data_IF_266824076734
#
_entry.id   IF_266824076734
#
_cell.length_a   1.000
_cell.length_b   1.000
_cell.length_c   1.000
_cell.angle_alpha   90.00
_cell.angle_beta   90.00
_cell.angle_gamma   90.00
#
_symmetry.space_group_name_H-M   'P 1'
#
loop_
_entity.id
_entity.type
_entity.pdbx_description
1 polymer ?
#
# COMPACT_ATOMS: atom_id res chain seq x y z
N UNK A 1 -2.29 38.92 25.00
CA UNK A 1 -2.26 39.58 24.21
C UNK A 1 -0.75 40.05 23.03
N UNK A 2 -1.26 39.67 21.91
CA UNK A 2 -0.42 40.02 20.29
C UNK A 2 -0.94 39.11 19.04
N UNK A 3 -1.61 40.13 19.00
CA UNK A 3 -2.51 39.40 17.50
C UNK A 3 -1.16 40.13 16.09
N UNK A 4 -0.63 39.08 15.91
CA UNK A 4 -0.05 39.31 14.35
C UNK A 4 -1.60 38.81 13.08
N UNK A 5 -1.48 40.26 12.62
CA UNK A 5 -2.19 40.15 11.43
C UNK A 5 -1.43 40.03 10.23
N UNK A 6 -2.03 39.09 9.26
CA UNK A 6 -0.83 38.67 8.11
C UNK A 6 -1.53 39.13 7.13
N UNK A 7 -0.91 40.14 6.04
CA UNK A 7 -1.41 40.95 5.53
C UNK A 7 -1.31 40.54 4.22
N UNK A 8 -2.27 39.89 3.21
CA UNK A 8 -1.67 39.22 2.06
C UNK A 8 -1.97 40.83 0.67
N UNK A 9 -0.85 41.34 0.14
CA UNK A 9 -0.35 41.78 -0.75
C UNK A 9 -0.96 41.18 -2.05
N UNK A 10 -2.19 41.43 -2.89
CA UNK A 10 -2.38 41.55 -4.09
C UNK A 10 -1.65 42.44 -5.02
N UNK A 11 -0.86 42.17 -5.79
CA UNK A 11 -0.15 42.79 -6.91
C UNK A 11 -1.26 42.67 -8.18
N UNK A 12 -1.62 44.00 -8.37
CA UNK A 12 -2.23 44.05 -9.67
C UNK A 12 -1.68 45.55 -10.34
N UNK A 13 -0.78 44.39 -11.58
CA UNK A 13 -0.41 44.63 -12.71
C UNK A 13 -1.77 45.80 -13.29
N UNK A 14 -1.42 47.30 -13.33
CA UNK A 14 -2.47 48.03 -14.33
C UNK A 14 -1.50 48.06 -15.04
N UNK A 15 -1.81 47.54 -16.32
CA UNK A 15 -1.21 48.17 -17.75
C UNK A 15 -1.63 49.33 -18.51
N UNK A 16 -1.14 50.09 -18.53
CA UNK A 16 -1.51 51.56 -18.88
C UNK A 16 -1.30 51.33 -20.63
N UNK A 17 -2.58 51.30 -21.42
CA UNK A 17 -2.69 51.89 -22.73
C UNK A 17 -2.41 52.83 -23.47
N UNK A 18 -1.00 53.26 -24.07
CA UNK A 18 -0.67 53.91 -24.53
C UNK A 18 -0.92 53.84 -25.97
N UNK A 19 -2.35 55.20 -26.32
CA UNK A 19 -2.80 55.06 -27.68
C UNK A 19 -1.77 55.55 -28.62
N UNK A 20 -0.77 55.12 -29.63
CA UNK A 20 -0.28 55.78 -30.88
C UNK A 20 -0.80 54.96 -31.75
N UNK A 21 -1.27 55.76 -33.09
CA UNK A 21 -1.95 55.27 -33.92
C UNK A 21 -0.68 55.42 -34.95
N UNK A 22 0.04 53.88 -35.17
CA UNK A 22 0.56 53.67 -36.44
C UNK A 22 0.37 52.17 -36.84
N UNK A 23 -0.41 52.26 -38.28
CA UNK A 23 -1.26 51.03 -39.19
C UNK A 23 0.56 50.35 -40.20
N UNK A 24 0.68 49.19 -39.18
CA UNK A 24 1.34 48.12 -39.61
C UNK A 24 0.95 46.54 -39.46
N UNK A 25 0.55 46.00 -40.46
CA UNK A 25 -0.43 44.75 -39.90
C UNK A 25 1.20 43.71 -40.03
N UNK A 26 1.37 43.78 -38.41
CA UNK A 26 2.06 42.79 -37.82
C UNK A 26 0.77 41.59 -37.16
N UNK A 27 1.51 40.37 -37.61
CA UNK A 27 0.37 39.49 -37.03
C UNK A 27 0.62 39.08 -35.26
N UNK A 28 0.47 39.60 -34.72
CA UNK A 28 0.05 39.60 -33.34
C UNK A 28 0.35 38.09 -32.81
N UNK A 29 1.49 37.86 -32.03
CA UNK A 29 2.12 36.28 -31.49
C UNK A 29 1.36 35.40 -31.36
N UNK A 30 0.55 34.20 -31.63
CA UNK A 30 -0.58 33.57 -30.97
C UNK A 30 0.11 33.04 -29.80
N UNK A 31 -0.41 33.43 -28.91
CA UNK A 31 -0.03 32.62 -27.35
C UNK A 31 0.27 31.37 -27.56
N UNK A 32 1.53 31.13 -26.28
CA UNK A 32 2.00 29.12 -26.73
C UNK A 32 0.90 28.39 -26.44
N UNK A 33 0.64 27.25 -26.91
CA UNK A 33 -0.80 26.59 -26.97
C UNK A 33 0.18 25.91 -25.49
N UNK A 34 -1.43 26.12 -24.61
CA UNK A 34 -0.83 25.25 -23.52
C UNK A 34 -0.17 23.71 -22.96
N UNK A 35 0.72 23.52 -22.69
CA UNK A 35 1.48 22.60 -22.30
C UNK A 35 0.40 21.45 -22.38
N UNK A 36 0.63 20.35 -22.88
CA UNK A 36 -0.15 19.08 -23.35
C UNK A 36 0.02 18.38 -21.79
N UNK A 37 -1.61 17.97 -21.75
CA UNK A 37 -1.40 17.55 -20.33
C UNK A 37 -0.24 16.04 -20.30
N UNK A 38 0.47 16.42 -19.08
CA UNK A 38 1.61 15.01 -18.91
C UNK A 38 0.93 14.00 -18.64
N UNK A 39 1.09 12.89 -19.34
CA UNK A 39 0.62 11.16 -18.72
C UNK A 39 1.32 11.28 -17.31
N UNK A 40 0.53 11.15 -16.49
CA UNK A 40 0.73 10.16 -15.57
C UNK A 40 0.97 8.85 -15.36
N UNK A 41 1.93 8.39 -14.99
CA UNK A 41 2.67 7.04 -15.67
C UNK A 41 2.56 6.19 -13.35
N UNK A 42 2.08 5.22 -13.49
CA UNK A 42 1.93 4.71 -12.19
C UNK A 42 3.89 4.69 -11.71
N UNK A 43 3.56 4.38 -10.56
CA UNK A 43 4.83 4.58 -10.03
C UNK A 43 5.91 2.92 -9.86
N UNK A 44 6.75 3.62 -10.27
CA UNK A 44 7.70 2.09 -10.67
C UNK A 44 8.63 1.45 -9.69
N UNK A 45 8.70 0.16 -10.16
CA UNK A 45 9.27 -0.29 -8.62
C UNK A 45 10.98 0.12 -8.56
N UNK A 46 11.73 -0.37 -7.64
CA UNK A 46 12.75 0.32 -7.69
C UNK A 46 14.04 -0.75 -8.14
N UNK A 47 14.98 0.05 -8.85
CA UNK A 47 15.31 -0.75 -9.81
C UNK A 47 16.71 -2.64 -8.96
N UNK A 48 16.49 -3.82 -9.90
CA UNK A 48 16.86 -4.53 -9.18
C UNK A 48 15.90 -4.73 -8.14
N UNK A 49 14.34 -4.80 -8.56
CA UNK A 49 13.53 -5.29 -7.73
C UNK A 49 13.37 -6.71 -7.63
N UNK A 50 12.68 -7.46 -6.55
CA UNK A 50 12.73 -9.11 -6.25
C UNK A 50 12.03 -9.60 -7.97
N UNK A 51 12.19 -10.21 -8.08
CA UNK A 51 11.26 -11.27 -9.25
C UNK A 51 10.51 -12.58 -8.49
N UNK A 52 11.34 -13.16 -7.75
CA UNK A 52 10.81 -14.52 -6.64
C UNK A 52 11.57 -14.59 -5.57
N UNK A 53 10.58 -15.09 -4.50
CA UNK A 53 10.68 -15.59 -3.26
C UNK A 53 9.99 -16.77 -3.23
N UNK A 54 11.03 -16.99 -2.72
CA UNK A 54 10.84 -18.84 -2.64
C UNK A 54 11.38 -18.94 -1.03
N UNK A 55 10.04 -20.11 -0.25
CA UNK A 55 10.22 -20.55 0.81
C UNK A 55 9.94 -22.21 1.30
N UNK A 56 11.12 -22.27 1.69
CA UNK A 56 11.35 -24.20 2.09
C UNK A 56 11.43 -24.60 3.33
N UNK A 57 11.30 -25.25 3.83
CA UNK A 57 11.03 -26.05 5.81
C UNK A 57 9.47 -26.33 5.35
N UNK A 58 9.17 -26.26 7.03
CA UNK A 58 7.71 -26.32 7.44
C UNK A 58 6.89 -25.26 6.37
N UNK A 59 7.09 -24.42 6.55
CA UNK A 59 5.97 -23.72 5.34
C UNK A 59 6.74 -23.96 3.75
N UNK A 60 6.27 -23.77 2.51
CA UNK A 60 6.80 -24.06 1.54
C UNK A 60 5.88 -23.01 0.57
N UNK A 61 6.53 -22.45 -0.07
CA UNK A 61 5.61 -21.50 -0.95
C UNK A 61 6.67 -20.76 -2.13
N UNK A 62 6.29 -20.29 -3.42
CA UNK A 62 6.91 -19.69 -4.46
C UNK A 62 6.11 -18.28 -4.61
N UNK A 63 6.61 -17.19 -4.27
CA UNK A 63 6.08 -16.07 -4.89
C UNK A 63 6.49 -15.30 -6.24
N UNK A 64 6.04 -15.26 -7.17
CA UNK A 64 6.47 -14.55 -8.68
C UNK A 64 6.22 -12.98 -8.58
N UNK A 65 6.76 -12.30 -9.03
CA UNK A 65 6.20 -11.01 -9.54
C UNK A 65 6.09 -10.56 -10.81
N UNK A 66 5.25 -10.21 -11.34
CA UNK A 66 5.18 -9.57 -12.42
C UNK A 66 5.02 -8.09 -12.93
N UNK A 67 6.48 -7.85 -13.33
CA UNK A 67 7.02 -6.47 -13.29
C UNK A 67 7.38 -6.14 -14.90
N UNK A 68 6.32 -5.13 -15.36
CA UNK A 68 6.57 -4.68 -17.13
C UNK A 68 6.79 -3.21 -17.55
N UNK A 69 7.93 -2.69 -17.95
CA UNK A 69 8.50 -1.80 -18.31
C UNK A 69 8.21 -1.26 -17.03
N UNK A 70 8.79 -1.49 -15.93
CA UNK A 70 9.46 -1.11 -14.48
C UNK A 70 7.78 -1.24 -13.65
N UNK A 71 6.91 -1.42 -14.36
CA UNK A 71 6.16 -1.14 -13.12
C UNK A 71 4.97 -2.44 -12.74
N UNK A 72 4.48 -2.50 -11.84
CA UNK A 72 4.08 -3.73 -10.81
C UNK A 72 2.86 -4.06 -11.28
N UNK A 73 2.51 -5.01 -12.13
CA UNK A 73 1.07 -5.96 -12.66
C UNK A 73 0.59 -6.33 -11.62
N UNK A 74 1.30 -7.48 -10.77
CA UNK A 74 0.56 -8.56 -9.75
C UNK A 74 1.75 -9.37 -9.30
N UNK A 75 1.28 -10.44 -8.92
CA UNK A 75 2.24 -11.48 -8.45
C UNK A 75 1.43 -12.95 -8.03
N UNK A 76 1.80 -13.64 -8.38
CA UNK A 76 1.39 -15.11 -7.77
C UNK A 76 2.03 -16.02 -6.29
N UNK A 77 1.03 -16.49 -5.70
CA UNK A 77 1.71 -17.27 -4.90
C UNK A 77 0.94 -18.26 -4.55
N UNK A 78 2.55 -19.84 -5.12
CA UNK A 78 2.07 -21.10 -5.42
C UNK A 78 2.64 -21.74 -3.89
N UNK A 79 1.63 -22.47 -3.26
CA UNK A 79 1.86 -23.14 -2.03
C UNK A 79 1.49 -24.42 -2.56
N UNK A 80 1.89 -25.76 -1.60
CA UNK A 80 1.12 -27.35 -1.88
C UNK A 80 -0.15 -27.28 -1.39
N UNK A 81 -1.02 -25.94 -1.04
CA UNK A 81 -2.23 -26.18 -0.89
C UNK A 81 -3.20 -25.52 -1.79
N UNK A 82 -2.70 -24.42 -2.63
CA UNK A 82 -3.26 -23.45 -2.91
C UNK A 82 -2.49 -22.42 -3.70
N UNK A 83 -3.15 -21.99 -4.66
CA UNK A 83 -2.41 -20.88 -6.36
C UNK A 83 -3.00 -19.98 -5.90
N UNK A 84 -2.30 -18.44 -5.47
CA UNK A 84 -3.10 -17.31 -5.24
C UNK A 84 -2.47 -16.31 -6.24
N UNK A 85 -3.28 -15.37 -7.25
CA UNK A 85 -3.10 -14.46 -7.99
C UNK A 85 -3.30 -13.31 -7.56
N UNK A 86 -2.50 -12.33 -8.03
CA UNK A 86 -3.10 -10.74 -7.57
C UNK A 86 -2.28 -10.05 -8.68
N UNK A 87 -4.14 -9.08 -9.06
CA UNK A 87 -3.80 -8.28 -10.58
C UNK A 87 -3.63 -6.92 -10.28
N UNK A 88 -2.99 -6.13 -10.88
CA UNK A 88 -3.00 -4.53 -10.69
C UNK A 88 -3.28 -4.09 -11.81
N UNK A 89 -4.78 -3.57 -12.31
CA UNK A 89 -4.83 -2.59 -13.56
C UNK A 89 -4.74 -0.86 -13.02
N UNK A 90 -3.92 -0.30 -13.85
CA UNK A 90 -3.98 1.52 -13.40
C UNK A 90 -4.31 2.02 -14.58
N UNK A 91 -4.45 3.48 -14.23
CA UNK A 91 -5.14 4.40 -15.17
C UNK A 91 -4.38 5.71 -14.75
N UNK A 92 -3.81 6.33 -15.46
CA UNK A 92 -2.62 6.64 -15.19
C UNK A 92 -1.94 6.73 -14.09
N UNK A 93 -1.94 7.27 -13.04
CA UNK A 93 -0.34 6.60 -11.96
C UNK A 93 -1.38 6.29 -10.82
N UNK A 94 -2.89 6.40 -11.12
CA UNK A 94 -3.97 5.51 -10.01
C UNK A 94 -4.10 4.45 -10.28
N UNK A 95 -3.94 3.57 -9.35
CA UNK A 95 -4.15 2.14 -9.10
C UNK A 95 -6.09 1.94 -9.53
N UNK A 96 -6.49 1.42 -10.77
CA UNK A 96 -7.59 1.49 -10.66
C UNK A 96 -8.25 0.19 -10.49
N UNK A 97 -7.37 -0.78 -10.18
CA UNK A 97 -8.63 -2.51 -9.79
C UNK A 97 -7.49 -3.05 -9.52
N UNK A 98 -7.77 -3.64 -8.23
CA UNK A 98 -7.02 -4.91 -7.71
C UNK A 98 -7.54 -6.22 -8.04
N UNK A 99 -7.34 -7.16 -8.44
CA UNK A 99 -7.97 -8.47 -8.28
C UNK A 99 -7.36 -9.49 -7.71
N UNK A 100 -7.56 -10.15 -7.24
CA UNK A 100 -7.44 -11.57 -5.70
C UNK A 100 -8.31 -12.49 -6.50
N UNK A 101 -7.30 -13.65 -7.02
CA UNK A 101 -7.94 -15.02 -7.10
C UNK A 101 -6.98 -16.26 -6.41
N UNK A 102 -8.02 -16.97 -5.97
CA UNK A 102 -7.80 -17.77 -5.09
C UNK A 102 -8.03 -19.12 -5.16
N UNK A 103 -6.94 -20.24 -6.34
CA UNK A 103 -7.56 -21.66 -6.16
C UNK A 103 -6.73 -22.68 -5.25
N UNK A 104 -7.59 -23.64 -4.47
CA UNK A 104 -7.22 -24.54 -3.67
C UNK A 104 -6.58 -25.97 -5.03
N UNK A 105 -5.64 -26.20 -4.56
CA UNK A 105 -5.26 -27.76 -5.77
C UNK A 105 -5.97 -28.91 -5.22
N UNK A 106 -7.16 -28.37 -4.25
CA UNK A 106 -8.16 -29.92 -4.16
C UNK A 106 -9.64 -29.71 -4.64
N UNK A 107 -9.23 -28.50 -5.18
CA UNK A 107 -10.84 -28.05 -5.53
C UNK A 107 -10.71 -27.34 -6.93
N UNK A 108 -11.52 -27.59 -7.52
CA UNK A 108 -12.02 -26.91 -9.26
C UNK A 108 -12.28 -25.30 -9.12
N UNK A 109 -12.91 -24.96 -7.99
CA UNK A 109 -13.26 -23.55 -7.62
C UNK A 109 -12.27 -22.81 -7.71
N UNK A 110 -12.54 -21.67 -7.80
CA UNK A 110 -12.21 -20.40 -8.11
C UNK A 110 -12.61 -19.25 -6.94
N UNK A 111 -11.98 -18.63 -6.30
CA UNK A 111 -12.25 -17.86 -5.32
C UNK A 111 -12.01 -16.28 -5.94
N UNK A 112 -12.70 -15.83 -6.10
CA UNK A 112 -11.98 -14.28 -6.74
C UNK A 112 -12.84 -12.97 -5.84
N UNK A 113 -11.99 -12.09 -5.69
CA UNK A 113 -12.61 -10.52 -5.50
C UNK A 113 -11.95 -9.91 -6.25
N UNK A 114 -12.51 -8.82 -6.34
CA UNK A 114 -12.04 -7.34 -7.30
C UNK A 114 -12.22 -6.58 -6.21
N UNK A 115 -11.58 -5.08 -6.35
CA UNK A 115 -11.84 -3.84 -5.59
C UNK A 115 -11.68 -2.95 -6.71
N UNK A 116 -12.22 -2.10 -6.77
CA UNK A 116 -12.45 -1.30 -8.32
C UNK A 116 -12.25 0.43 -7.43
N UNK A 117 -11.16 0.81 -7.20
CA UNK A 117 -11.25 2.27 -6.86
C UNK A 117 -11.58 3.63 -7.70
N UNK A 118 -12.15 5.05 -6.96
CA UNK A 118 -12.42 5.86 -7.62
C UNK A 118 -11.70 7.13 -7.43
N UNK A 119 -11.16 7.94 -7.98
CA UNK A 119 -10.58 9.13 -7.40
C UNK A 119 -10.79 10.12 -7.83
N UNK A 120 -11.10 11.45 -7.32
CA UNK A 120 -11.05 12.90 -6.97
C UNK A 120 -10.23 13.74 -7.14
N UNK A 121 -9.81 14.57 -8.17
CA UNK A 121 -8.58 14.97 -8.24
C UNK A 121 -7.22 14.30 -7.74
N UNK A 122 -7.22 13.24 -8.16
CA UNK A 122 -6.05 12.29 -8.18
C UNK A 122 -5.90 12.11 -6.29
N UNK A 123 -7.24 12.35 -5.58
CA UNK A 123 -7.68 11.54 -4.44
C UNK A 123 -8.33 10.53 -4.21
N UNK A 124 -7.76 9.06 -3.60
CA UNK A 124 -8.76 8.08 -3.34
C UNK A 124 -9.98 8.42 -2.60
N UNK A 125 -11.51 8.36 -2.99
CA UNK A 125 -12.63 8.70 -2.62
C UNK A 125 -12.99 7.28 -2.19
N UNK A 126 -13.00 6.28 -2.66
CA UNK A 126 -13.61 5.22 -2.52
C UNK A 126 -13.23 3.80 -3.33
N UNK A 127 -13.21 3.11 -2.88
CA UNK A 127 -13.42 1.59 -3.80
C UNK A 127 -14.72 0.56 -3.50
N UNK A 128 -14.88 -0.13 -4.21
CA UNK A 128 -16.33 -0.84 -4.68
C UNK A 128 -15.52 -2.46 -4.42
N UNK A 129 -15.70 -3.25 -3.49
CA UNK A 129 -15.18 -4.43 -3.10
C UNK A 129 -16.11 -5.68 -3.87
N UNK A 130 -16.37 -6.04 -5.08
CA UNK A 130 -17.58 -7.44 -5.57
C UNK A 130 -16.35 -9.62 -4.89
N UNK A 131 -17.14 -9.52 -4.61
CA UNK A 131 -16.94 -10.96 -4.97
C UNK A 131 -18.09 -11.56 -5.33
N UNK A 132 -18.63 -12.54 -6.31
CA UNK A 132 -19.94 -13.48 -6.63
C UNK A 132 -20.54 -12.92 -7.33
N UNK A 133 -22.10 -12.27 -6.85
CA UNK A 133 -22.72 -11.04 -6.97
C UNK A 133 -23.00 -9.91 -6.30
N UNK A 134 -22.15 -9.76 -5.35
CA UNK A 134 -22.15 -9.37 -3.70
C UNK A 134 -21.33 -8.37 -3.55
N UNK A 135 -21.42 -6.91 -3.65
CA UNK A 135 -20.92 -6.19 -2.95
C UNK A 135 -20.94 -4.95 -2.14
N UNK A 136 -19.59 -4.77 -2.19
CA UNK A 136 -20.02 -3.39 -0.80
C UNK A 136 -18.82 -2.21 -1.33
N UNK A 137 -19.40 -0.81 -0.84
CA UNK A 137 -18.96 0.16 -1.43
C UNK A 137 -18.07 0.62 -0.29
N UNK A 138 -17.31 1.09 -0.16
CA UNK A 138 -15.93 1.94 0.91
C UNK A 138 -15.53 3.42 0.74
N UNK A 139 -16.45 4.10 1.31
CA UNK A 139 -15.75 5.53 1.28
C UNK A 139 -14.29 5.79 2.40
N UNK A 140 -13.32 6.43 1.58
CA UNK A 140 -12.47 6.85 1.73
C UNK A 140 -11.49 8.29 2.01
N UNK A 141 -11.22 8.37 3.36
CA UNK A 141 -10.46 9.70 3.49
C UNK A 141 -9.24 9.27 3.70
N UNK A 142 -8.46 10.85 2.58
CA UNK A 142 -7.27 10.54 2.83
C UNK A 142 -6.20 11.94 3.31
N UNK A 143 -5.42 11.87 4.12
CA UNK A 143 -4.72 12.88 4.33
C UNK A 143 -3.83 13.65 3.21
N UNK A 144 -3.08 14.51 3.43
CA UNK A 144 -2.28 15.50 2.14
C UNK A 144 -1.07 14.67 1.42
N UNK A 145 -0.85 13.34 1.91
CA UNK A 145 0.39 12.15 1.46
C UNK A 145 -0.21 11.65 1.10
N UNK A 146 -1.44 11.49 1.03
CA UNK A 146 -2.47 10.23 0.02
C UNK A 146 -2.37 9.01 0.97
N UNK A 147 -2.08 8.99 2.27
CA UNK A 147 -2.51 8.01 3.34
C UNK A 147 -4.04 7.55 3.72
N UNK A 148 -4.94 6.66 3.70
CA UNK A 148 -5.96 6.38 4.21
C UNK A 148 -6.12 7.00 5.45
N UNK A 149 -6.85 7.95 5.67
CA UNK A 149 -6.94 8.11 7.43
C UNK A 149 -8.64 7.17 8.29
N UNK A 150 -9.70 7.44 7.53
CA UNK A 150 -10.46 6.63 7.48
C UNK A 150 -11.57 5.84 6.20
N UNK A 151 -11.57 4.74 6.79
CA UNK A 151 -12.60 3.86 6.09
C UNK A 151 -14.10 3.85 6.50
N UNK A 152 -14.80 3.60 5.79
CA UNK A 152 -16.84 3.68 5.82
C UNK A 152 -17.12 2.30 4.81
N UNK A 153 -17.89 1.48 5.18
CA UNK A 153 -18.67 1.19 4.56
C UNK A 153 -19.92 1.27 4.64
N UNK A 154 -20.56 1.55 3.21
CA UNK A 154 -21.71 1.98 2.83
C UNK A 154 -23.03 1.37 3.16
N UNK A 155 -24.46 1.25 3.97
CA UNK A 155 -24.93 0.60 3.73
C UNK A 155 -25.72 -0.20 2.85
N UNK A 156 -25.66 -2.09 2.41
CA UNK A 156 -25.65 -2.55 1.37
C UNK A 156 -26.68 -3.46 1.83
N UNK A 157 -27.74 -3.78 0.90
CA UNK A 157 -28.87 -4.98 1.50
C UNK A 157 -28.47 -6.13 0.71
N UNK A 158 -27.65 -6.53 -0.24
CA UNK A 158 -26.72 -7.33 -1.16
C UNK A 158 -24.83 -7.16 -1.19
N UNK A 159 -24.80 -6.67 -0.15
CA UNK A 159 -22.97 -6.86 0.22
C UNK A 159 -22.74 -7.69 1.40
N UNK A 160 -21.50 -8.32 0.84
CA UNK A 160 -20.81 -8.99 1.85
C UNK A 160 -20.89 -8.41 3.21
N UNK A 161 -20.69 -7.31 3.76
CA UNK A 161 -20.76 -6.72 4.89
C UNK A 161 -21.87 -7.06 5.77
N UNK A 162 -22.79 -7.45 5.13
CA UNK A 162 -24.24 -7.90 5.80
C UNK A 162 -25.08 -6.69 6.08
N UNK A 163 -25.36 -5.44 5.35
CA UNK A 163 -25.50 -4.11 5.44
C UNK A 163 -24.87 -3.74 6.66
N UNK A 164 -24.24 -4.20 7.52
CA UNK A 164 -23.31 -3.48 8.72
C UNK A 164 -23.09 -2.20 7.97
N UNK A 165 -23.09 -0.54 8.78
CA UNK A 165 -22.37 0.26 8.65
C UNK A 165 -21.28 0.29 9.69
N UNK A 166 -20.05 0.44 9.26
CA UNK A 166 -19.33 0.48 10.23
C UNK A 166 -17.93 1.19 9.65
N UNK A 167 -16.62 1.87 10.76
CA UNK A 167 -15.77 3.30 10.13
C UNK A 167 -14.52 2.57 10.83
N UNK A 168 -12.80 2.41 10.19
CA UNK A 168 -12.01 2.04 10.50
C UNK A 168 -10.99 3.19 10.09
N UNK A 169 -10.83 3.48 11.22
CA UNK A 169 -9.52 4.96 11.29
C UNK A 169 -8.28 4.95 11.35
N UNK A 170 -7.49 5.50 10.89
CA UNK A 170 -5.99 5.39 10.90
C UNK A 170 -5.22 7.14 11.33
N UNK A 171 -4.69 7.03 12.36
CA UNK A 171 -4.45 8.19 12.62
C UNK A 171 -2.67 8.17 12.66
N UNK A 172 -1.79 8.76 11.66
CA UNK A 172 -0.35 9.13 11.58
C UNK A 172 -0.27 9.90 12.48
N UNK A 173 1.27 9.80 13.03
CA UNK A 173 1.73 10.93 13.53
C UNK A 173 3.43 10.63 12.66
N UNK A 174 4.30 11.66 13.24
CA UNK A 174 5.63 11.25 13.26
C UNK A 174 6.29 9.67 13.72
N UNK A 175 5.90 9.60 14.98
CA UNK A 175 6.40 8.26 15.25
C UNK A 175 5.74 7.34 15.41
N UNK A 176 4.29 7.09 15.41
CA UNK A 176 3.16 6.94 15.51
C UNK A 176 1.93 6.30 14.31
N UNK A 177 1.55 5.34 14.55
CA UNK A 177 0.01 4.71 13.93
C UNK A 177 -0.81 4.63 15.18
N UNK A 178 -1.70 4.92 15.03
CA UNK A 178 -2.86 4.39 15.74
C UNK A 178 -4.12 3.94 14.69
N UNK A 179 -4.14 2.97 15.08
CA UNK A 179 -5.49 2.21 14.45
C UNK A 179 -6.59 1.69 15.52
N UNK A 180 -7.86 2.57 14.53
CA UNK A 180 -9.02 1.98 15.52
C UNK A 180 -9.68 0.91 14.53
N UNK A 181 -10.03 -0.07 15.04
CA UNK A 181 -11.12 -1.28 14.02
C UNK A 181 -12.25 -1.09 13.83
N UNK A 182 -13.26 -1.97 13.24
CA UNK A 182 -15.13 -1.64 13.27
C UNK A 182 -15.11 -1.52 14.36
N UNK A 183 -14.66 -2.42 15.38
CA UNK A 183 -15.44 -3.19 16.62
C UNK A 183 -14.94 -1.87 17.52
N UNK A 184 -14.07 -0.97 17.32
CA UNK A 184 -13.63 -0.01 18.01
C UNK A 184 -12.59 -0.32 19.05
N UNK A 185 -11.75 -1.54 18.80
CA UNK A 185 -10.16 -1.85 19.18
C UNK A 185 -9.03 -1.24 18.95
N UNK A 186 -8.68 -0.89 19.41
CA UNK A 186 -7.59 0.28 19.32
C UNK A 186 -5.93 -0.44 19.30
N UNK A 187 -5.40 -0.47 18.24
CA UNK A 187 -3.74 -0.48 18.11
C UNK A 187 -2.78 0.51 17.55
N UNK A 188 -1.90 -0.10 18.46
CA UNK A 188 -1.21 1.16 18.44
C UNK A 188 0.43 0.97 18.20
N UNK A 189 0.88 1.45 16.48
CA UNK A 189 2.45 1.23 16.23
C UNK A 189 3.06 2.38 17.06
N UNK A 190 4.30 2.03 17.43
CA UNK A 190 5.95 3.07 17.38
C UNK A 190 6.36 2.60 16.74
N UNK A 191 7.06 3.95 15.77
CA UNK A 191 8.27 3.10 14.66
C UNK A 191 9.09 4.18 15.12
N UNK A 192 10.26 3.84 14.49
CA UNK A 192 11.63 4.25 14.31
C UNK A 192 12.45 3.98 12.99
N UNK A 193 12.45 5.28 12.43
CA UNK A 193 13.32 5.07 11.30
C UNK A 193 12.46 4.37 9.87
N UNK A 194 11.14 4.46 10.04
CA UNK A 194 10.39 3.93 9.03
C UNK A 194 9.89 2.66 9.39
N UNK A 195 10.65 2.04 10.39
CA UNK A 195 10.52 0.97 11.20
C UNK A 195 9.57 0.76 11.96
N UNK A 196 7.65 -0.35 11.95
CA UNK A 196 7.19 0.14 13.08
C UNK A 196 7.98 -1.20 13.82
N UNK A 197 8.24 -0.61 15.52
CA UNK A 197 9.38 -1.23 16.65
C UNK A 197 8.46 -1.89 17.25
N UNK A 198 7.11 -1.18 17.78
CA UNK A 198 6.14 -1.58 18.67
C UNK A 198 4.46 -1.91 18.25
N UNK A 199 3.93 -2.89 18.49
CA UNK A 199 2.42 -2.79 18.77
C UNK A 199 2.01 -3.26 19.96
N UNK A 200 1.10 -2.02 20.32
CA UNK A 200 0.16 -2.48 21.50
C UNK A 200 -0.88 -2.65 20.75
N UNK A 201 -1.48 -4.04 21.71
CA UNK A 201 -3.36 -4.34 20.88
C UNK A 201 -3.71 -4.68 21.80
N UNK A 202 -4.88 -4.47 22.68
CA UNK A 202 -5.96 -5.58 23.73
C UNK A 202 -5.91 -6.11 24.24
N UNK A 203 -5.29 -7.08 23.28
CA UNK A 203 -5.15 -8.72 23.53
C UNK A 203 -3.07 -9.06 24.17
N UNK A 204 -2.81 -7.77 23.93
CA UNK A 204 -1.13 -7.98 24.35
C UNK A 204 -0.48 -7.10 23.20
N UNK A 205 1.01 -7.13 23.57
CA UNK A 205 2.05 -6.06 23.01
C UNK A 205 3.19 -6.90 21.82
N UNK A 206 3.29 -6.96 20.98
CA UNK A 206 4.53 -7.18 20.25
C UNK A 206 5.54 -6.14 20.28
N UNK A 207 6.90 -6.74 19.86
CA UNK A 207 7.70 -6.55 19.52
C UNK A 207 8.65 -6.52 18.09
N UNK A 208 8.98 -5.81 17.43
CA UNK A 208 9.79 -5.98 15.92
C UNK A 208 11.21 -5.09 16.10
N UNK A 209 11.97 -6.08 15.29
CA UNK A 209 13.94 -5.36 15.08
C UNK A 209 14.44 -5.80 14.06
N UNK A 210 14.86 -5.37 13.45
CA UNK A 210 15.57 -4.99 11.38
C UNK A 210 16.78 -5.24 11.36
N UNK A 211 17.07 -5.31 10.55
CA UNK A 211 18.51 -5.00 9.80
C UNK A 211 18.07 -3.79 9.38
N UNK A 212 18.71 -2.90 10.06
CA UNK A 212 18.52 -1.29 9.10
C UNK A 212 19.53 -1.30 7.86
N UNK A 213 20.58 -2.16 7.60
CA UNK A 213 21.46 -2.73 6.35
C UNK A 213 21.54 -3.18 5.30
N UNK A 214 19.34 -3.75 5.45
CA UNK A 214 18.73 -4.47 4.42
C UNK A 214 17.54 -3.60 4.12
N UNK A 215 17.15 -3.56 3.13
CA UNK A 215 16.00 -3.07 2.15
C UNK A 215 15.04 -4.24 1.86
N UNK A 216 14.11 -3.90 2.58
CA UNK A 216 12.64 -4.40 2.03
C UNK A 216 12.20 -3.86 0.72
N UNK A 217 12.17 -4.81 -0.03
CA UNK A 217 11.45 -4.95 -1.36
C UNK A 217 9.91 -4.69 -1.66
N UNK A 218 9.67 -5.23 -0.18
CA UNK A 218 7.86 -5.02 0.03
C UNK A 218 7.27 -3.64 0.40
N UNK A 219 8.12 -3.11 0.81
CA UNK A 219 7.71 -1.95 1.34
C UNK A 219 7.35 -0.73 -0.26
N UNK A 220 6.48 -1.01 -0.91
CA UNK A 220 5.89 -0.73 -1.91
C UNK A 220 4.73 0.31 -1.73
N UNK A 221 4.17 1.16 -2.63
CA UNK A 221 3.35 1.86 -2.16
C UNK A 221 1.66 0.73 -2.64
N UNK A 222 1.70 0.29 -3.18
CA UNK A 222 0.64 -0.72 -3.81
C UNK A 222 0.37 -1.97 -2.84
N UNK A 223 1.52 -2.39 -2.26
CA UNK A 223 1.41 -3.62 -1.48
C UNK A 223 0.57 -2.68 -0.03
N UNK A 224 1.04 -1.74 0.21
CA UNK A 224 0.41 -1.30 1.43
C UNK A 224 -0.62 -0.68 1.22
N UNK A 225 -1.29 -0.57 -0.12
CA UNK A 225 -2.60 -0.01 0.13
C UNK A 225 -3.59 -0.80 -0.33
N UNK A 226 -3.14 -2.08 -1.32
CA UNK A 226 -3.95 -3.14 -0.79
C UNK A 226 -4.21 -4.03 0.16
N UNK A 227 -3.33 -3.82 1.02
CA UNK A 227 -3.35 -4.62 2.62
C UNK A 227 -4.08 -3.89 3.19
N UNK A 228 -3.98 -2.65 3.18
CA UNK A 228 -4.93 -1.44 4.03
C UNK A 228 -6.74 -1.28 3.51
N UNK A 229 -6.65 -1.55 1.64
CA UNK A 229 -8.11 -2.18 1.82
C UNK A 229 -8.94 -3.01 2.20
N UNK A 230 -7.92 -4.23 1.99
CA UNK A 230 -8.63 -5.29 2.75
C UNK A 230 -8.78 -5.51 4.43
N UNK A 231 -8.06 -5.02 4.69
CA UNK A 231 -7.77 -4.79 6.37
C UNK A 231 -8.93 -4.58 7.08
N UNK A 232 -9.88 -5.07 7.81
CA UNK A 232 -10.84 -5.06 8.08
C UNK A 232 -12.20 -5.77 8.33
N UNK A 233 -11.83 -5.33 5.94
CA UNK A 233 -13.39 -6.52 5.45
C UNK A 233 -13.27 -7.74 5.54
N UNK A 234 -14.82 -8.15 5.70
CA UNK A 234 -15.04 -8.93 5.87
C UNK A 234 -14.44 -10.29 5.40
N UNK A 235 -14.03 -11.56 5.79
CA UNK A 235 -12.79 -12.25 5.58
C UNK A 235 -11.73 -11.56 4.46
N UNK A 236 -11.28 -10.89 5.22
CA UNK A 236 -9.81 -10.70 5.24
C UNK A 236 -8.72 -11.86 5.13
N UNK A 237 -7.47 -11.21 4.57
CA UNK A 237 -6.66 -12.66 4.84
C UNK A 237 -5.26 -11.48 5.73
N UNK A 238 -5.96 -10.59 5.91
CA UNK A 238 -4.85 -9.30 6.27
C UNK A 238 -5.02 -8.98 7.72
N UNK A 239 -3.87 -9.30 8.25
CA UNK A 239 -4.00 -8.99 9.93
C UNK A 239 -3.11 -8.04 10.44
N UNK A 240 -3.36 -7.43 11.86
CA UNK A 240 -2.36 -6.92 12.50
C UNK A 240 -1.89 -7.94 14.03
N UNK A 241 -0.69 -7.36 14.23
CA UNK A 241 0.09 -8.57 14.99
C UNK A 241 0.79 -9.68 14.48
N UNK A 242 1.91 -10.30 14.73
CA UNK A 242 3.08 -10.97 14.96
C UNK A 242 3.93 -10.66 13.51
N UNK A 243 4.90 -11.36 12.80
CA UNK A 243 5.14 -11.36 11.53
C UNK A 243 4.29 -11.19 10.64
N UNK A 244 3.36 -11.51 10.35
CA UNK A 244 1.97 -11.09 9.17
C UNK A 244 1.51 -10.06 9.00
N UNK A 245 1.65 -9.28 9.37
CA UNK A 245 1.08 -7.91 10.04
C UNK A 245 1.54 -7.15 8.85
N UNK A 246 0.61 -6.49 8.54
CA UNK A 246 0.69 -6.03 7.39
C UNK A 246 1.62 -4.44 6.89
N UNK A 247 1.87 -3.64 8.16
CA UNK A 247 2.63 -2.72 8.93
C UNK A 247 4.16 -3.09 9.02
N UNK A 248 4.42 -4.29 9.03
CA UNK A 248 5.45 -4.81 9.83
C UNK A 248 6.12 -5.45 8.18
N UNK A 249 5.12 -6.21 7.24
CA UNK A 249 5.68 -6.74 6.31
C UNK A 249 6.05 -5.52 5.10
N UNK A 250 5.55 -4.32 5.32
CA UNK A 250 5.64 -2.87 4.35
C UNK A 250 6.46 -2.42 4.80
N UNK A 251 7.46 -2.83 6.20
CA UNK A 251 8.90 -1.89 7.12
C UNK A 251 9.38 -1.07 5.99
N UNK A 252 10.33 -0.94 6.19
CA UNK A 252 11.28 -0.08 5.40
C UNK A 252 12.64 -1.39 5.03
N UNK A 253 13.00 -1.64 6.47
CA UNK A 253 13.81 -2.87 6.63
C UNK A 253 13.39 -3.79 6.49
N UNK A 254 14.31 -5.03 6.64
CA UNK A 254 14.22 -6.66 6.88
C UNK A 254 14.06 -7.04 8.10
N UNK A 255 13.28 -7.79 8.48
CA UNK A 255 12.51 -7.68 9.67
C UNK A 255 13.57 -8.90 10.30
N UNK A 256 13.75 -8.71 11.65
CA UNK A 256 14.93 -9.69 11.93
C UNK A 256 14.29 -10.22 13.23
N UNK A 257 13.31 -9.76 14.00
CA UNK A 257 12.18 -10.56 14.82
C UNK A 257 11.25 -10.20 14.93
N UNK A 258 9.72 -10.99 15.37
CA UNK A 258 8.92 -10.35 15.29
C UNK A 258 7.70 -11.69 16.01
N UNK A 259 6.91 -11.83 16.77
CA UNK A 259 6.39 -12.86 17.14
C UNK A 259 6.88 -14.00 17.71
N UNK A 260 6.59 -15.32 17.11
CA UNK A 260 7.30 -16.57 17.37
C UNK A 260 8.59 -16.12 16.62
N UNK A 261 9.11 -15.91 15.55
CA UNK A 261 9.80 -16.13 14.66
C UNK A 261 11.23 -14.89 15.32
N UNK A 262 12.29 -15.60 14.43
CA UNK A 262 13.69 -14.84 14.25
C UNK A 262 14.14 -14.85 12.78
N UNK A 263 14.62 -13.69 12.03
CA UNK A 263 14.80 -13.99 10.63
C UNK A 263 16.31 -13.51 10.71
N UNK A 264 17.08 -14.55 10.07
CA UNK A 264 18.98 -14.34 9.83
C UNK A 264 19.23 -14.39 8.31
N UNK A 265 19.58 -13.15 8.13
CA UNK A 265 20.30 -12.50 6.37
C UNK A 265 21.41 -13.29 6.36
N UNK A 266 21.37 -14.44 6.21
CA UNK A 266 23.21 -15.57 6.00
C UNK A 266 23.54 -15.36 4.29
N UNK A 267 22.89 -14.40 3.59
CA UNK A 267 23.06 -14.13 2.48
C UNK A 267 23.19 -12.76 1.03
N UNK A 268 23.94 -11.94 1.61
CA UNK A 268 23.46 -10.37 0.61
C UNK A 268 23.28 -10.46 -0.82
N UNK A 269 22.42 -10.08 -1.34
CA UNK A 269 23.04 -9.71 -3.09
C UNK A 269 23.23 -8.07 -2.97
N UNK A 270 24.93 -7.97 -3.38
CA UNK A 270 25.29 -6.67 -3.40
C UNK A 270 25.63 -5.94 -1.89
N UNK A 271 25.32 -4.89 -1.57
CA UNK A 271 25.31 -4.46 -0.32
C UNK A 271 23.78 -4.21 1.02
N UNK A 272 22.81 -4.50 -0.16
CA UNK A 272 21.96 -3.90 1.32
C UNK A 272 20.66 -4.83 0.68
N UNK A 273 20.29 -5.69 -0.41
CA UNK A 273 19.20 -6.81 -0.59
C UNK A 273 18.97 -8.38 0.06
N UNK A 274 18.60 -8.77 0.60
CA UNK A 274 18.38 -10.22 1.27
C UNK A 274 18.83 -11.11 -0.12
N UNK A 275 19.71 -12.14 -0.21
CA UNK A 275 19.76 -13.15 -1.16
C UNK A 275 18.87 -14.73 -0.14
N UNK A 276 19.45 -14.49 1.10
CA UNK A 276 19.00 -16.25 1.58
C UNK A 276 18.53 -15.08 3.09
N UNK A 277 17.44 -16.14 4.26
CA UNK A 277 17.18 -15.60 4.97
C UNK A 277 16.19 -17.47 5.63
N UNK A 278 17.20 -17.22 7.12
CA UNK A 278 16.63 -18.37 7.52
C UNK A 278 15.73 -17.93 8.65
N UNK A 279 14.50 -18.36 8.54
CA UNK A 279 13.46 -18.14 9.36
C UNK A 279 13.41 -19.53 10.56
N UNK A 280 13.45 -18.89 11.69
CA UNK A 280 13.69 -19.98 13.12
C UNK A 280 12.66 -19.74 13.95
N UNK A 281 12.00 -20.34 14.71
CA UNK A 281 12.05 -20.13 16.23
C UNK A 281 12.50 -19.43 17.28
N UNK A 282 11.70 -18.45 18.12
CA UNK A 282 12.59 -17.55 18.81
C UNK A 282 13.41 -18.38 20.25
N UNK A 283 12.47 -19.89 20.13
CA UNK A 283 12.86 -20.87 21.26
C UNK A 283 14.26 -21.81 20.47
N UNK A 284 14.59 -21.57 19.19
CA UNK A 284 15.47 -22.02 18.50
C UNK A 284 14.98 -22.91 17.67
N UNK A 285 15.69 -23.71 16.80
CA UNK A 285 15.31 -24.64 15.45
C UNK A 285 14.84 -24.02 13.94
N UNK A 286 15.54 -24.40 13.26
CA UNK A 286 14.72 -23.98 11.86
C UNK A 286 13.54 -24.29 11.55
N UNK A 287 12.72 -22.88 10.77
CA UNK A 287 11.04 -23.12 10.47
C UNK A 287 11.59 -23.42 8.93
N UNK A 288 11.90 -22.37 8.46
CA UNK A 288 12.05 -22.47 6.99
C UNK A 288 13.72 -21.56 6.39
N UNK A 289 14.00 -22.07 4.85
CA UNK A 289 14.49 -20.67 4.35
C UNK A 289 13.77 -19.94 3.47
N UNK A 290 14.23 -18.82 3.31
CA UNK A 290 13.37 -17.83 2.35
C UNK A 290 14.67 -17.24 1.22
N UNK A 291 14.80 -17.90 -0.17
CA UNK A 291 15.61 -17.35 -0.97
C UNK A 291 14.96 -16.16 -1.76
N UNK A 292 15.41 -15.20 -2.05
CA UNK A 292 15.47 -13.99 -3.11
C UNK A 292 16.27 -14.26 -4.37
N UNK A 293 15.25 -14.00 -5.37
CA UNK A 293 15.46 -14.04 -7.01
C UNK A 293 15.76 -12.38 -7.64
N UNK A 294 16.70 -11.44 -7.84
CA UNK A 294 16.53 -10.10 -8.09
C UNK A 294 16.64 -9.64 -9.85
#
# INVERSE_FOLDING_TARGET
>A
MKKFLLVAVAALAVVACKKDDDNNGGEQPTPPAPPAPQVQTPTTVPVGFVKKIEVTGQETSTTTFNVENNVLKGWSVVSPYATQTYTLAYEGKNLKKYTFESKRNSSTELFKVEYEFTYQNNKLVSFKRTRDNMSDIYDVVVDDKGRITSKTVRPSTNGWEGGMVWTATFTYTENSLVVKDRDGSTYTYTYQNENPTALATPHGNFSYSYDTTVLNDLNFEYFRLTSIVELFTRHSNVSLGGDNDVFVKSSKNLLTSGGMYVYEVTEKQGTNKPKTVLKKYAGGGNYATIRYTY
#
